data_IF_854378797637
#
_entry.id   IF_854378797637
#
_cell.length_a   1.000
_cell.length_b   1.000
_cell.length_c   1.000
_cell.angle_alpha   90.00
_cell.angle_beta   90.00
_cell.angle_gamma   90.00
#
_symmetry.space_group_name_H-M   'P 1'
#
loop_
_entity.id
_entity.type
_entity.pdbx_description
1 polymer ?
#
# COMPACT_ATOMS: atom_id res chain seq x y z
N UNK A 1 24.46 -25.67 11.35
CA UNK A 1 24.09 -23.92 11.41
C UNK A 1 23.04 -23.34 10.49
N UNK A 2 22.01 -22.87 10.69
CA UNK A 2 20.99 -22.00 9.09
C UNK A 2 21.64 -21.92 8.59
N UNK A 3 21.36 -21.92 7.27
CA UNK A 3 21.89 -21.42 6.32
C UNK A 3 21.69 -19.47 5.82
N UNK A 4 22.93 -19.04 5.92
CA UNK A 4 22.96 -17.83 5.10
C UNK A 4 22.65 -17.46 3.79
N UNK A 5 22.09 -15.92 4.04
CA UNK A 5 22.47 -14.96 2.03
C UNK A 5 22.33 -13.94 2.62
N UNK A 6 23.29 -13.00 1.47
CA UNK A 6 22.66 -11.73 1.41
C UNK A 6 21.46 -11.36 1.34
N UNK A 7 21.02 -10.28 1.83
CA UNK A 7 19.64 -9.72 1.75
C UNK A 7 19.01 -9.93 0.00
N UNK A 8 20.11 -9.30 -0.49
CA UNK A 8 20.27 -9.27 -1.94
C UNK A 8 19.75 -10.40 -2.54
N UNK A 9 20.58 -11.65 -2.23
CA UNK A 9 20.12 -13.25 -3.14
C UNK A 9 18.71 -13.57 -2.25
N UNK A 10 18.69 -13.24 -0.78
CA UNK A 10 17.40 -13.31 -0.32
C UNK A 10 15.92 -13.23 -1.01
N UNK A 11 15.70 -11.50 -0.99
CA UNK A 11 14.61 -11.12 -1.79
C UNK A 11 14.70 -11.10 -2.96
N UNK A 12 15.93 -11.10 -3.88
CA UNK A 12 15.59 -11.16 -5.16
C UNK A 12 15.16 -13.25 -5.95
N UNK A 13 15.01 -13.77 -4.74
CA UNK A 13 13.86 -14.93 -5.35
C UNK A 13 12.78 -14.91 -5.92
N UNK A 14 12.64 -15.29 -6.89
CA UNK A 14 11.27 -15.21 -7.55
C UNK A 14 10.12 -15.38 -6.96
N UNK A 15 8.82 -15.22 -7.09
CA UNK A 15 8.04 -15.62 -6.30
C UNK A 15 7.70 -17.12 -6.90
N UNK A 16 6.76 -17.57 -5.69
CA UNK A 16 5.92 -19.20 -6.35
C UNK A 16 4.80 -19.05 -7.46
N UNK A 17 4.99 -19.88 -8.29
CA UNK A 17 3.73 -19.80 -9.70
C UNK A 17 2.88 -19.78 -9.03
N UNK A 18 1.64 -18.84 -9.26
CA UNK A 18 0.07 -19.20 -8.89
C UNK A 18 -0.63 -20.68 -9.83
N UNK A 19 -1.61 -20.66 -9.41
CA UNK A 19 -2.84 -21.49 -9.88
C UNK A 19 -3.65 -21.00 -9.43
N UNK A 20 -4.13 -19.63 -10.31
CA UNK A 20 -5.67 -19.13 -10.08
C UNK A 20 -6.70 -20.37 -10.74
N UNK A 21 -7.46 -20.15 -10.00
CA UNK A 21 -9.02 -20.94 -9.70
C UNK A 21 -9.69 -19.64 -10.33
N UNK A 22 -10.91 -19.72 -11.08
CA UNK A 22 -11.36 -18.46 -11.10
C UNK A 22 -12.37 -18.35 -10.25
N UNK A 23 -12.27 -17.01 -9.59
CA UNK A 23 -13.01 -16.54 -8.75
C UNK A 23 -14.10 -15.64 -9.03
N UNK A 24 -15.08 -15.49 -8.42
CA UNK A 24 -16.09 -14.87 -8.82
C UNK A 24 -16.15 -13.16 -8.95
N UNK A 25 -16.51 -12.43 -9.15
CA UNK A 25 -15.73 -10.32 -9.30
C UNK A 25 -16.60 -10.50 -8.13
N UNK A 26 -15.59 -9.57 -6.92
CA UNK A 26 -16.52 -9.24 -5.29
C UNK A 26 -16.31 -7.56 -6.01
N UNK A 27 -16.94 -7.17 -5.23
CA UNK A 27 -17.12 -5.68 -5.10
C UNK A 27 -16.17 -4.87 -4.35
N UNK A 28 -15.55 -3.46 -5.61
CA UNK A 28 -14.24 -2.74 -4.86
C UNK A 28 -14.66 -1.95 -3.73
N UNK A 29 -13.87 -1.72 -2.74
CA UNK A 29 -14.13 -0.42 -1.39
C UNK A 29 -14.65 1.22 -2.53
N UNK A 30 -15.78 1.47 -1.52
CA UNK A 30 -16.31 2.52 -2.12
C UNK A 30 -16.06 3.88 -1.08
N UNK A 31 -15.85 4.59 -1.31
CA UNK A 31 -16.34 5.77 -0.26
C UNK A 31 -15.91 7.05 -0.98
N UNK A 32 -17.17 8.12 -0.96
CA UNK A 32 -17.68 9.32 -1.53
C UNK A 32 -16.86 10.43 -1.25
N UNK A 33 -16.25 10.12 0.20
CA UNK A 33 -15.40 11.62 0.74
C UNK A 33 -13.71 11.45 0.11
N UNK A 34 -13.61 10.42 -0.69
CA UNK A 34 -12.70 9.99 -0.73
C UNK A 34 -12.03 10.89 -1.92
N UNK A 35 -10.63 11.87 -1.90
CA UNK A 35 -10.39 13.36 -3.00
C UNK A 35 -10.09 12.51 -4.20
N UNK A 36 -10.60 12.28 -5.51
CA UNK A 36 -10.92 12.02 -6.70
C UNK A 36 -8.97 12.27 -6.72
N UNK A 37 -8.57 11.52 -7.60
CA UNK A 37 -7.28 11.71 -8.20
C UNK A 37 -7.10 12.47 -9.33
N UNK A 38 -5.95 13.14 -9.51
CA UNK A 38 -5.68 13.47 -11.12
C UNK A 38 -5.11 12.99 -11.68
N UNK A 39 -4.32 12.08 -12.16
CA UNK A 39 -4.54 11.30 -12.83
C UNK A 39 -2.84 10.04 -12.35
N UNK A 40 -2.35 9.77 -13.20
CA UNK A 40 -1.13 8.34 -12.98
C UNK A 40 -0.62 8.84 -14.06
N UNK A 41 1.21 9.11 -13.55
CA UNK A 41 2.44 9.05 -14.46
C UNK A 41 3.08 7.68 -14.30
N UNK A 42 4.30 7.35 -15.15
CA UNK A 42 5.15 6.29 -14.28
C UNK A 42 6.00 6.89 -13.48
N UNK A 43 6.33 6.20 -12.21
CA UNK A 43 7.52 6.21 -11.19
C UNK A 43 9.31 5.95 -11.78
N UNK A 44 9.38 6.67 -12.86
CA UNK A 44 10.73 6.08 -13.26
C UNK A 44 11.91 5.93 -12.72
N UNK A 45 12.20 6.58 -11.97
CA UNK A 45 13.67 6.62 -10.77
C UNK A 45 13.49 4.74 -10.02
N UNK A 46 12.21 4.65 -9.60
CA UNK A 46 11.99 3.14 -9.09
C UNK A 46 11.94 2.16 -9.98
N UNK A 47 13.82 2.17 -10.11
CA UNK A 47 14.36 1.06 -11.61
C UNK A 47 15.04 0.16 -10.18
N UNK A 48 15.70 -1.18 -10.38
CA UNK A 48 16.60 -2.02 -9.68
C UNK A 48 17.70 -1.51 -9.46
N UNK A 49 18.55 -1.18 -10.94
CA UNK A 49 19.84 -0.26 -11.13
C UNK A 49 19.83 0.42 -9.75
N UNK A 50 18.87 1.04 -9.67
CA UNK A 50 19.34 2.61 -9.10
C UNK A 50 19.19 2.20 -7.67
N UNK A 51 17.60 0.97 -7.28
CA UNK A 51 17.76 1.14 -5.60
C UNK A 51 18.65 0.06 -5.05
N UNK A 52 19.43 -0.70 -5.76
CA UNK A 52 20.73 -1.75 -5.83
C UNK A 52 21.84 -0.35 -5.57
N UNK A 53 21.97 -0.42 -6.07
CA UNK A 53 23.04 0.77 -6.09
C UNK A 53 23.10 1.66 -4.87
N UNK A 54 21.33 2.69 -4.68
CA UNK A 54 21.30 3.85 -3.16
C UNK A 54 21.58 2.62 -1.82
N UNK A 55 20.93 1.33 -1.97
CA UNK A 55 21.01 0.32 -0.78
C UNK A 55 22.24 -0.73 -0.87
N UNK A 56 23.51 -0.82 -1.67
CA UNK A 56 24.22 -1.85 -1.15
C UNK A 56 24.18 -1.95 -0.03
N UNK A 57 24.98 -0.79 1.03
CA UNK A 57 25.44 -1.59 1.78
C UNK A 57 24.18 -2.13 3.06
N UNK A 58 23.25 -1.63 2.85
CA UNK A 58 22.00 -2.78 3.14
C UNK A 58 21.65 -4.16 2.52
N UNK A 59 21.85 -4.31 1.29
CA UNK A 59 21.82 -5.30 0.75
C UNK A 59 22.71 -6.46 0.90
N UNK A 60 23.70 -5.70 0.93
CA UNK A 60 25.10 -6.88 1.43
C UNK A 60 24.72 -7.61 2.60
N UNK A 61 23.75 -6.77 4.07
CA UNK A 61 24.17 -8.07 4.88
C UNK A 61 23.73 -9.38 4.88
N UNK A 62 24.17 -9.74 5.74
CA UNK A 62 23.52 -11.73 6.05
C UNK A 62 22.76 -11.78 7.02
N UNK A 63 21.59 -12.42 6.34
CA UNK A 63 20.74 -12.81 7.47
C UNK A 63 20.57 -14.85 7.18
N UNK A 64 19.65 -14.84 8.61
CA UNK A 64 18.98 -16.33 7.91
C UNK A 64 18.40 -16.62 6.93
N UNK A 65 18.54 -17.80 5.89
CA UNK A 65 17.62 -18.12 5.05
C UNK A 65 16.54 -18.75 5.57
N UNK A 66 14.76 -18.17 5.76
CA UNK A 66 14.16 -18.62 5.58
C UNK A 66 13.35 -18.73 3.70
N UNK A 67 13.07 -20.36 3.68
CA UNK A 67 12.60 -20.61 2.47
C UNK A 67 11.18 -21.02 2.52
N UNK A 68 9.48 -20.03 2.13
CA UNK A 68 8.53 -21.10 2.13
C UNK A 68 7.95 -21.31 0.69
N UNK A 69 8.80 -21.24 0.11
CA UNK A 69 8.47 -21.69 -1.35
C UNK A 69 8.16 -23.34 -0.94
N UNK A 70 8.69 -24.16 -0.69
CA UNK A 70 8.40 -25.54 -0.78
C UNK A 70 7.60 -25.67 0.16
N UNK A 71 7.03 -25.13 1.22
CA UNK A 71 5.37 -25.07 2.21
C UNK A 71 4.40 -24.74 1.68
N UNK A 72 4.80 -23.46 0.39
CA UNK A 72 3.12 -23.18 -0.05
C UNK A 72 2.77 -23.56 -0.76
N UNK A 73 3.75 -24.86 -1.95
CA UNK A 73 3.45 -25.63 -2.40
C UNK A 73 2.33 -27.10 -1.43
N UNK A 74 3.30 -27.06 -0.82
CA UNK A 74 2.85 -28.70 0.18
C UNK A 74 1.19 -27.94 0.64
N UNK A 75 1.04 -26.96 1.08
CA UNK A 75 0.11 -26.02 1.71
C UNK A 75 -1.01 -25.89 0.98
N UNK A 76 -0.83 -26.13 -0.30
CA UNK A 76 -1.74 -25.78 -1.25
C UNK A 76 -2.12 -24.13 -1.21
N UNK A 77 -0.91 -23.31 -1.06
CA UNK A 77 -1.27 -21.47 -0.80
C UNK A 77 -1.05 -20.76 -1.85
N UNK A 78 -0.45 -21.85 -3.01
CA UNK A 78 -0.03 -20.96 -4.35
C UNK A 78 -1.34 -21.32 -5.52
N UNK A 79 -2.85 -22.06 -4.55
CA UNK A 79 -4.01 -22.08 -5.29
C UNK A 79 -4.60 -20.62 -4.92
N UNK A 80 -4.75 -19.92 -6.08
CA UNK A 80 -5.65 -18.21 -5.68
C UNK A 80 -7.27 -18.32 -5.75
N UNK A 81 -7.66 -18.01 -4.52
CA UNK A 81 -9.15 -18.55 -4.69
C UNK A 81 -10.13 -16.92 -4.59
N UNK A 82 -9.40 -16.12 -3.94
CA UNK A 82 -9.51 -14.77 -3.56
C UNK A 82 -8.90 -13.84 -2.47
N UNK A 83 -9.44 -12.52 -2.38
CA UNK A 83 -8.19 -12.07 -1.92
C UNK A 83 -7.41 -12.42 -0.29
N UNK A 84 -8.21 -13.42 0.21
CA UNK A 84 -7.86 -14.10 1.35
C UNK A 84 -6.85 -14.96 1.41
N UNK A 85 -7.23 -15.47 0.04
CA UNK A 85 -5.98 -16.77 -0.21
C UNK A 85 -4.74 -15.92 -0.48
N UNK A 86 -5.20 -14.60 -1.39
CA UNK A 86 -3.86 -14.19 -1.64
C UNK A 86 -3.15 -13.94 -0.37
N UNK A 87 -3.41 -13.12 0.44
CA UNK A 87 -3.18 -12.66 1.51
C UNK A 87 -1.86 -13.37 2.31
N UNK A 88 -3.10 -14.82 2.60
CA UNK A 88 -2.13 -15.75 3.35
C UNK A 88 -0.82 -16.26 2.27
N UNK A 89 -1.20 -16.16 1.17
CA UNK A 89 0.45 -16.44 0.46
C UNK A 89 0.95 -15.13 0.63
N UNK A 90 0.69 -13.89 0.38
CA UNK A 90 1.82 -12.63 0.40
C UNK A 90 2.41 -12.77 1.89
N UNK A 91 1.68 -13.00 2.64
CA UNK A 91 2.43 -13.07 4.09
C UNK A 91 3.48 -13.90 4.72
N UNK A 92 3.25 -15.00 3.86
CA UNK A 92 4.57 -16.16 4.24
C UNK A 92 5.53 -15.79 3.26
N UNK A 93 5.05 -15.85 1.72
CA UNK A 93 6.40 -15.84 1.07
C UNK A 93 7.04 -14.21 0.65
N UNK A 94 6.13 -12.74 1.06
CA UNK A 94 6.44 -12.01 0.69
C UNK A 94 6.93 -11.01 1.79
N UNK A 95 5.72 -10.56 3.03
CA UNK A 95 5.99 -9.98 4.24
C UNK A 95 6.99 -10.01 5.61
N UNK A 96 6.78 -11.90 5.38
CA UNK A 96 7.08 -12.13 6.44
C UNK A 96 9.30 -12.14 6.17
N UNK A 97 9.93 -12.99 4.67
CA UNK A 97 10.84 -12.17 4.08
C UNK A 97 11.33 -11.07 4.02
N UNK A 98 10.32 -10.01 4.13
CA UNK A 98 10.88 -8.61 3.94
C UNK A 98 10.83 -8.08 5.31
N UNK A 99 9.86 -8.10 6.24
CA UNK A 99 10.07 -7.76 7.72
C UNK A 99 11.42 -8.66 8.24
N UNK A 100 12.01 -10.12 7.71
CA UNK A 100 13.35 -10.56 8.49
C UNK A 100 14.43 -9.65 8.05
N UNK A 101 14.39 -9.29 6.39
CA UNK A 101 15.04 -7.99 5.93
C UNK A 101 15.03 -6.60 6.79
N UNK A 102 13.85 -6.30 6.72
CA UNK A 102 14.02 -4.93 7.41
C UNK A 102 14.32 -4.84 8.57
N UNK A 103 14.19 -6.25 9.67
CA UNK A 103 14.85 -6.51 11.19
C UNK A 103 16.42 -5.97 10.73
N UNK A 104 16.69 -6.51 10.01
CA UNK A 104 18.40 -6.29 9.85
C UNK A 104 19.07 -4.88 9.47
N UNK A 105 18.16 -3.90 8.70
CA UNK A 105 18.20 -3.10 8.26
C UNK A 105 17.86 -1.67 8.73
N UNK A 106 16.19 -1.59 9.18
CA UNK A 106 15.58 -0.79 9.67
C UNK A 106 14.68 -0.74 10.98
N UNK A 107 14.63 -2.19 11.29
CA UNK A 107 13.87 -2.25 12.17
C UNK A 107 12.16 -2.20 11.92
N UNK A 108 11.97 -2.00 10.66
CA UNK A 108 10.48 -1.91 10.45
C UNK A 108 10.08 -3.70 9.73
N UNK A 109 8.93 -3.51 9.72
CA UNK A 109 7.98 -5.01 9.13
C UNK A 109 6.67 -4.60 8.64
N UNK A 110 5.83 -5.14 7.70
CA UNK A 110 4.60 -5.71 7.47
C UNK A 110 3.68 -6.13 7.96
N UNK A 111 2.75 -5.99 8.42
CA UNK A 111 1.17 -6.20 9.08
C UNK A 111 0.08 -5.34 8.57
N UNK A 112 -0.76 -6.37 9.15
CA UNK A 112 -2.25 -6.07 9.09
C UNK A 112 -2.43 -4.68 9.80
N UNK A 113 -3.17 -3.95 8.80
CA UNK A 113 -3.67 -2.57 9.37
C UNK A 113 -4.26 -2.14 10.53
N UNK A 114 -4.79 -3.21 11.41
CA UNK A 114 -5.34 -3.67 12.85
C UNK A 114 -4.27 -3.67 13.86
N UNK A 115 -2.75 -3.77 13.37
CA UNK A 115 -1.72 -3.41 13.98
C UNK A 115 -1.51 -2.49 14.26
N UNK A 116 -2.00 -1.37 13.21
CA UNK A 116 -1.42 0.32 13.80
C UNK A 116 -2.12 0.83 13.56
N UNK A 117 -1.41 2.23 15.01
CA UNK A 117 -2.42 2.78 15.76
C UNK A 117 -3.64 3.58 14.67
N UNK A 118 -4.85 3.66 14.77
CA UNK A 118 -5.90 4.56 14.27
C UNK A 118 -5.47 6.01 14.60
N UNK A 119 -4.66 7.04 13.69
CA UNK A 119 -4.83 8.65 13.93
C UNK A 119 -5.87 8.60 14.03
N UNK A 120 -7.18 8.22 13.34
CA UNK A 120 -8.51 8.89 12.79
C UNK A 120 -9.68 8.05 12.83
N UNK A 121 -10.70 8.71 12.96
CA UNK A 121 -12.17 7.85 12.52
C UNK A 121 -12.63 6.82 11.52
N UNK A 122 -12.18 7.32 10.57
CA UNK A 122 -12.90 7.02 8.85
C UNK A 122 -11.72 5.52 8.30
N UNK A 123 -11.03 4.77 8.95
CA UNK A 123 -10.76 3.87 8.47
C UNK A 123 -9.34 3.58 8.88
N UNK A 124 -8.56 2.31 9.11
CA UNK A 124 -7.22 1.73 8.53
C UNK A 124 -7.03 1.35 7.61
N UNK A 125 -5.72 1.62 7.00
CA UNK A 125 -5.31 1.05 6.01
C UNK A 125 -5.15 -0.67 6.00
N UNK A 126 -5.64 -1.67 5.16
CA UNK A 126 -5.75 -2.78 5.27
C UNK A 126 -4.64 -3.31 6.10
N UNK A 127 -3.24 -2.81 5.41
CA UNK A 127 -2.03 -3.10 5.32
C UNK A 127 -1.37 -2.40 6.03
N UNK A 128 -0.36 -1.99 6.44
CA UNK A 128 0.67 -1.23 6.55
C UNK A 128 2.14 -1.40 6.68
N UNK A 129 3.08 -0.85 6.68
CA UNK A 129 4.37 -1.17 7.00
C UNK A 129 4.60 0.40 8.52
N UNK A 130 5.40 -0.31 9.14
CA UNK A 130 5.65 0.55 10.08
C UNK A 130 7.04 0.10 11.15
N UNK A 131 7.44 0.87 12.13
CA UNK A 131 8.34 0.57 13.08
C UNK A 131 7.49 0.63 14.56
N UNK A 132 8.04 0.25 15.88
CA UNK A 132 7.99 0.96 17.02
C UNK A 132 6.57 0.29 17.95
N UNK A 133 6.71 -0.42 18.59
CA UNK A 133 5.98 -1.02 19.43
C UNK A 133 5.53 0.43 21.08
N UNK A 134 4.53 1.09 20.68
CA UNK A 134 3.71 1.50 21.44
C UNK A 134 2.58 0.39 22.20
N UNK A 135 2.95 0.12 23.50
CA UNK A 135 2.14 -0.13 24.56
C UNK A 135 1.11 0.59 24.81
N UNK A 136 -0.20 0.41 24.39
CA UNK A 136 -1.19 0.99 25.09
C UNK A 136 -2.28 0.18 25.60
N UNK A 137 -2.57 -0.27 26.81
CA UNK A 137 -3.45 -0.56 27.49
C UNK A 137 -3.58 -2.75 26.98
N UNK A 138 -2.03 -2.42 26.68
CA UNK A 138 -1.71 -4.29 26.95
C UNK A 138 -2.00 -4.61 25.38
N UNK A 139 -2.64 -3.69 24.20
CA UNK A 139 -1.71 -4.10 22.76
C UNK A 139 -1.03 -3.42 22.79
N UNK A 140 -0.10 -4.10 21.89
CA UNK A 140 1.39 -3.49 20.97
C UNK A 140 0.51 -2.99 19.88
N UNK A 141 0.60 -1.66 19.36
CA UNK A 141 0.02 -0.88 18.11
C UNK A 141 1.21 0.00 18.19
N UNK A 142 1.57 -0.05 16.47
CA UNK A 142 2.36 0.55 15.84
C UNK A 142 2.27 1.69 14.99
N UNK A 143 2.87 2.76 14.95
CA UNK A 143 2.83 3.70 13.64
C UNK A 143 2.75 3.30 12.32
N UNK A 144 2.23 3.59 11.28
CA UNK A 144 1.80 3.42 10.52
C UNK A 144 2.78 4.16 9.24
N UNK A 145 3.13 4.06 8.37
CA UNK A 145 4.46 4.93 7.77
C UNK A 145 4.40 4.46 5.69
N UNK A 146 2.96 3.43 5.79
CA UNK A 146 2.99 3.21 4.27
C UNK A 146 2.18 2.34 4.27
N UNK A 147 0.83 3.31 3.77
CA UNK A 147 -0.25 2.41 3.27
C UNK A 147 -0.29 1.52 2.40
N UNK A 148 -0.88 -0.04 2.66
CA UNK A 148 -1.15 -1.31 1.97
C UNK A 148 -2.37 -1.94 1.53
N UNK A 149 -2.72 -2.60 0.37
CA UNK A 149 -3.96 -3.12 0.07
C UNK A 149 -3.37 -4.44 -0.39
N UNK A 150 -4.46 -5.29 -0.34
CA UNK A 150 -4.38 -6.51 -1.43
C UNK A 150 -5.45 -6.66 -1.95
N UNK A 151 -5.44 -6.78 -3.65
CA UNK A 151 -6.67 -7.16 -4.13
C UNK A 151 -6.22 -8.07 -5.04
N UNK A 152 -7.87 -9.35 -5.20
CA UNK A 152 -7.05 -9.87 -6.90
C UNK A 152 -7.12 -9.41 -8.07
N UNK A 153 -6.34 -10.25 -8.80
CA UNK A 153 -6.51 -9.56 -10.40
C UNK A 153 -7.64 -9.68 -10.54
N UNK A 154 -8.61 -10.37 -10.79
CA UNK A 154 -9.90 -10.32 -11.02
C UNK A 154 -10.88 -9.25 -10.48
N UNK A 155 -10.56 -8.79 -9.51
CA UNK A 155 -11.10 -7.10 -9.22
C UNK A 155 -10.86 -6.15 -9.51
N UNK A 156 -9.30 -6.02 -9.77
CA UNK A 156 -8.64 -5.34 -10.38
C UNK A 156 -7.01 -5.17 -10.57
N UNK A 157 -6.20 -4.60 -11.65
CA UNK A 157 -5.34 -4.58 -11.98
C UNK A 157 -4.47 -3.32 -12.58
N UNK A 158 -3.13 -3.41 -13.23
CA UNK A 158 -2.93 -1.70 -13.56
C UNK A 158 -3.15 -2.09 -15.34
N UNK A 159 -3.13 -2.88 -16.00
CA UNK A 159 -3.25 -2.98 -17.48
C UNK A 159 -3.73 -1.70 -18.05
N UNK A 160 -4.88 -1.17 -17.62
CA UNK A 160 -5.68 -0.09 -18.83
C UNK A 160 -4.88 1.34 -17.94
N UNK A 161 -4.27 1.22 -16.65
CA UNK A 161 -4.26 2.73 -16.30
C UNK A 161 -3.65 4.04 -17.03
N UNK A 162 -2.49 3.27 -18.24
CA UNK A 162 -2.31 4.25 -19.17
C UNK A 162 -2.99 4.92 -19.94
N UNK A 163 -3.97 3.90 -20.44
CA UNK A 163 -5.52 4.55 -21.60
C UNK A 163 -6.82 5.01 -20.47
N UNK A 164 -6.68 5.35 -19.32
CA UNK A 164 -7.50 6.37 -18.65
C UNK A 164 -7.39 7.86 -19.11
N UNK A 165 -8.57 8.16 -19.49
CA UNK A 165 -8.45 9.75 -19.74
C UNK A 165 -9.05 9.88 -18.32
N UNK A 166 -7.90 10.41 -17.72
CA UNK A 166 -8.06 10.65 -16.26
C UNK A 166 -8.78 12.34 -16.06
N UNK A 167 -9.11 13.18 -17.77
CA UNK A 167 -9.84 14.08 -17.54
C UNK A 167 -11.57 14.17 -17.12
N UNK A 168 -12.05 13.09 -17.65
CA UNK A 168 -13.30 11.99 -17.69
C UNK A 168 -13.47 11.19 -17.15
N UNK A 169 -12.67 10.58 -16.13
CA UNK A 169 -13.06 8.74 -15.30
C UNK A 169 -14.12 9.14 -14.73
N UNK A 170 -14.61 10.42 -13.78
CA UNK A 170 -15.72 9.83 -12.91
C UNK A 170 -17.29 10.00 -14.03
N UNK A 171 -16.90 10.09 -15.17
CA UNK A 171 -18.20 9.75 -16.10
C UNK A 171 -18.26 8.23 -16.26
N UNK A 172 -17.10 7.51 -16.74
CA UNK A 172 -17.24 6.08 -17.36
C UNK A 172 -17.10 5.72 -15.74
N UNK A 173 -18.14 4.34 -16.04
CA UNK A 173 -17.62 3.31 -15.01
C UNK A 173 -16.38 2.39 -14.77
N UNK A 174 -15.86 1.74 -16.08
CA UNK A 174 -14.97 1.78 -16.04
C UNK A 174 -13.63 2.05 -15.66
N UNK A 175 -13.44 3.51 -16.27
CA UNK A 175 -12.52 4.36 -15.43
C UNK A 175 -12.42 4.65 -13.96
N UNK A 176 -13.93 4.86 -13.25
CA UNK A 176 -14.21 5.02 -11.63
C UNK A 176 -13.89 3.49 -11.07
N UNK A 177 -13.98 2.03 -11.80
CA UNK A 177 -13.41 0.83 -10.97
C UNK A 177 -11.93 1.02 -11.07
N UNK A 178 -11.47 1.32 -12.29
CA UNK A 178 -9.89 1.63 -12.26
C UNK A 178 -9.03 2.74 -11.45
N UNK A 179 -9.81 3.51 -10.56
CA UNK A 179 -9.43 4.94 -9.53
C UNK A 179 -9.78 4.48 -8.56
N UNK A 180 -10.25 3.52 -8.26
CA UNK A 180 -10.98 3.74 -6.67
C UNK A 180 -9.67 3.02 -6.02
N UNK A 181 -8.74 1.69 -6.06
CA UNK A 181 -8.12 1.32 -5.21
C UNK A 181 -6.74 2.46 -4.99
N UNK A 182 -6.87 3.15 -6.22
CA UNK A 182 -6.08 4.12 -6.74
C UNK A 182 -5.92 5.54 -5.47
N UNK A 183 -7.39 6.17 -5.16
CA UNK A 183 -8.10 6.77 -4.75
C UNK A 183 -7.77 6.51 -3.31
N UNK A 184 -7.96 4.72 -2.65
CA UNK A 184 -8.26 4.60 -1.60
C UNK A 184 -6.73 4.72 -0.95
N UNK A 185 -5.81 4.79 -1.89
CA UNK A 185 -4.36 4.61 -1.32
C UNK A 185 -3.73 5.97 -1.32
N UNK A 186 -4.37 7.32 -1.87
CA UNK A 186 -4.06 8.73 -2.02
C UNK A 186 -4.51 8.95 -0.58
N UNK A 187 -6.04 8.60 -0.30
CA UNK A 187 -6.47 9.21 1.05
C UNK A 187 -5.92 8.57 2.29
N UNK A 188 -5.49 7.25 2.23
CA UNK A 188 -4.79 6.78 3.66
C UNK A 188 -3.48 7.29 3.61
N UNK A 189 -2.67 7.77 2.41
CA UNK A 189 -1.43 8.53 2.56
C UNK A 189 -1.69 9.38 3.02
N UNK A 190 -2.51 9.98 2.00
CA UNK A 190 -2.51 12.22 2.67
C UNK A 190 -3.27 11.84 4.27
N UNK A 191 -4.11 11.45 4.80
CA UNK A 191 -4.25 10.72 6.06
C UNK A 191 -2.87 10.35 7.17
N UNK A 192 -2.06 9.91 6.81
CA UNK A 192 -0.86 9.31 7.81
C UNK A 192 -0.03 10.51 7.52
N UNK A 193 -0.13 11.10 6.31
CA UNK A 193 1.02 12.29 6.14
C UNK A 193 2.40 11.48 5.23
N UNK A 194 1.87 10.13 4.95
CA UNK A 194 2.75 9.58 3.51
C UNK A 194 3.09 9.58 2.69
N UNK A 195 4.22 9.90 1.84
CA UNK A 195 4.03 9.81 0.40
C UNK A 195 4.15 8.55 -0.59
N UNK A 196 3.55 7.58 0.18
CA UNK A 196 4.43 5.96 -0.21
C UNK A 196 3.16 5.36 0.19
N UNK A 197 2.82 4.82 -0.56
CA UNK A 197 1.33 3.34 -0.71
C UNK A 197 2.14 2.43 -1.62
N UNK A 198 1.63 1.13 -1.17
CA UNK A 198 1.12 -0.18 -2.58
C UNK A 198 -0.27 -0.66 -2.42
N UNK A 199 -0.39 -0.90 -3.74
CA UNK A 199 -0.92 -2.35 -4.12
C UNK A 199 -0.77 -3.66 -4.19
N UNK A 200 -0.97 -4.38 -4.15
CA UNK A 200 -0.50 -6.17 -4.46
C UNK A 200 -1.91 -6.99 -4.57
N UNK A 201 -1.19 -7.75 -5.89
CA UNK A 201 -2.37 -8.61 -6.51
C UNK A 201 -1.47 -9.66 -6.77
N UNK A 202 -2.65 -11.07 -7.26
CA UNK A 202 -1.45 -12.11 -7.75
C UNK A 202 -1.08 -11.83 -9.22
N UNK A 203 -1.21 -10.42 -9.88
CA UNK A 203 -0.66 -10.34 -10.98
C UNK A 203 0.73 -9.39 -10.34
N UNK A 204 0.50 -8.51 -9.91
CA UNK A 204 1.64 -7.45 -9.53
C UNK A 204 1.84 -6.78 -8.14
N UNK A 205 2.80 -6.06 -7.64
CA UNK A 205 2.71 -5.33 -7.41
C UNK A 205 3.07 -3.54 -7.59
N UNK A 206 1.99 -3.03 -7.40
CA UNK A 206 1.87 -1.36 -7.84
C UNK A 206 2.24 -1.00 -6.29
N UNK A 207 3.02 -0.28 -7.16
CA UNK A 207 3.76 0.85 -6.07
C UNK A 207 3.62 2.50 -6.16
N UNK A 208 2.96 3.11 -5.61
CA UNK A 208 2.52 4.81 -5.70
C UNK A 208 3.22 5.48 -4.54
N UNK A 209 3.70 6.44 -5.41
CA UNK A 209 4.36 7.95 -4.65
C UNK A 209 3.31 8.97 -5.18
N UNK A 210 2.87 9.79 -4.20
CA UNK A 210 1.71 10.96 -3.61
C UNK A 210 2.45 12.26 -3.56
N UNK A 211 2.48 13.14 -4.48
CA UNK A 211 2.73 14.58 -4.67
C UNK A 211 1.70 15.34 -4.45
N UNK A 212 2.14 16.41 -3.90
CA UNK A 212 1.35 17.70 -4.26
C UNK A 212 1.50 18.78 -5.47
N UNK A 213 0.65 19.31 -5.53
CA UNK A 213 0.68 20.22 -7.00
C UNK A 213 1.16 21.79 -6.15
N UNK A 214 1.89 22.28 -7.07
CA UNK A 214 2.28 23.77 -6.62
C UNK A 214 1.71 25.17 -6.98
N UNK A 215 0.45 24.59 -7.60
CA UNK A 215 -0.41 25.59 -7.91
C UNK A 215 -1.48 26.03 -6.74
N UNK A 216 -1.13 27.28 -6.19
CA UNK A 216 -2.03 28.53 -5.21
C UNK A 216 -3.71 27.71 -5.50
N UNK A 217 -4.17 27.59 -4.44
CA UNK A 217 -5.51 27.17 -3.75
C UNK A 217 -6.65 27.90 -4.44
N UNK A 218 -5.67 29.11 -4.19
CA UNK A 218 -6.95 30.64 -4.87
C UNK A 218 -7.66 30.41 -6.38
N UNK A 219 -7.06 29.82 -7.63
CA UNK A 219 -7.21 29.75 -8.72
C UNK A 219 -8.23 28.22 -9.52
N UNK A 220 -8.32 27.15 -8.66
CA UNK A 220 -8.91 26.14 -8.64
C UNK A 220 -10.44 26.23 -8.24
N UNK A 221 -11.54 25.64 -9.48
CA UNK A 221 -12.98 25.40 -9.17
C UNK A 221 -13.03 24.44 -7.74
N UNK A 222 -13.76 24.72 -6.67
CA UNK A 222 -14.04 23.82 -6.08
C UNK A 222 -14.64 22.70 -6.06
N UNK A 223 -13.54 21.84 -5.62
CA UNK A 223 -13.99 19.99 -6.10
C UNK A 223 -14.63 19.74 -5.99
N UNK A 224 -15.94 19.43 -6.79
CA UNK A 224 -17.20 18.90 -6.38
C UNK A 224 -16.62 17.30 -5.93
N UNK A 225 -16.83 17.22 -4.72
CA UNK A 225 -17.38 16.11 -4.06
C UNK A 225 -18.73 15.11 -4.29
N UNK A 226 -18.63 14.24 -4.74
CA UNK A 226 -20.10 13.84 -5.58
C UNK A 226 -21.20 13.88 -4.71
N UNK A 227 -21.63 15.16 -5.32
CA UNK A 227 -23.26 15.22 -4.86
C UNK A 227 -24.80 14.92 -5.11
N UNK A 228 -24.66 13.88 -4.50
CA UNK A 228 -26.04 13.14 -4.23
C UNK A 228 -27.37 13.76 -3.59
N UNK A 229 -27.76 14.46 -4.01
CA UNK A 229 -29.50 14.35 -3.52
C UNK A 229 -30.00 13.41 -3.13
N UNK A 230 -30.05 12.77 -1.87
CA UNK A 230 -30.76 11.99 -1.43
C UNK A 230 -32.03 12.36 -1.20
N UNK A 231 -33.36 12.28 -2.04
CA UNK A 231 -34.52 11.90 -1.69
C UNK A 231 -34.75 10.84 -0.20
N UNK A 232 -35.12 11.23 0.45
CA UNK A 232 -35.57 11.15 1.62
C UNK A 232 -36.65 9.87 1.13
N UNK A 233 -36.49 8.35 0.71
CA UNK A 233 -37.49 7.53 1.44
C UNK A 233 -36.92 6.90 2.58
N UNK A 234 -37.65 6.65 3.93
CA UNK A 234 -37.45 6.44 5.14
C UNK A 234 -38.22 4.86 4.94
N UNK A 235 -37.41 3.97 5.19
CA UNK A 235 -37.49 2.59 5.70
C UNK A 235 -37.32 2.12 7.13
N UNK A 236 -38.36 2.56 7.87
CA UNK A 236 -37.85 2.18 9.20
C UNK A 236 -37.55 0.33 9.33
N UNK A 237 -36.48 0.38 9.98
CA UNK A 237 -36.27 -0.89 10.93
C UNK A 237 -35.36 -1.04 11.41
N UNK A 238 -35.23 -1.24 13.11
CA UNK A 238 -34.23 -1.12 13.95
C UNK A 238 -33.33 -2.16 14.20
N UNK A 239 -31.95 -1.90 14.64
CA UNK A 239 -31.60 -2.35 15.90
C UNK A 239 -29.73 -1.98 16.54
N UNK A 240 -29.58 -1.35 17.05
CA UNK A 240 -28.59 -1.72 18.27
C UNK A 240 -27.59 -2.24 18.30
N UNK A 241 -26.51 -1.06 18.39
CA UNK A 241 -25.30 -1.71 19.32
C UNK A 241 -24.68 -0.09 19.30
N UNK A 242 -25.07 0.61 20.04
CA UNK A 242 -24.73 1.90 20.69
C UNK A 242 -24.40 2.00 22.55
N UNK A 243 -23.50 1.61 23.04
CA UNK A 243 -23.20 2.32 24.49
C UNK A 243 -21.98 1.32 24.58
N UNK A 244 -20.97 2.11 25.29
CA UNK A 244 -19.94 2.19 25.77
C UNK A 244 -19.00 2.64 24.70
N UNK A 245 -17.98 3.33 24.82
CA UNK A 245 -18.06 4.32 26.48
C UNK A 245 -17.35 5.91 26.04
N UNK A 246 -18.10 6.89 26.22
CA UNK A 246 -17.18 8.29 26.43
C UNK A 246 -16.70 8.09 27.47
N UNK A 247 -14.79 7.46 27.20
CA UNK A 247 -13.83 8.35 28.19
C UNK A 247 -12.81 9.06 27.79
N UNK A 248 -13.18 10.46 27.88
CA UNK A 248 -12.17 11.12 27.56
C UNK A 248 -10.35 10.82 28.14
N UNK A 249 -9.80 10.61 26.79
CA UNK A 249 -8.53 10.34 27.60
C UNK A 249 -7.40 11.58 26.85
N UNK A 250 -6.72 12.61 27.89
CA UNK A 250 -5.86 13.68 27.36
C UNK A 250 -4.58 12.85 26.32
N UNK A 251 -5.03 13.79 25.13
CA UNK A 251 -4.55 13.83 23.97
C UNK A 251 -2.97 14.40 23.89
N UNK A 252 -1.95 14.11 24.85
CA UNK A 252 -0.99 15.20 25.25
C UNK A 252 0.48 13.45 24.81
N UNK A 253 0.57 12.94 24.12
CA UNK A 253 1.76 12.41 23.37
C UNK A 253 1.83 12.38 21.68
N UNK A 254 3.04 13.27 21.33
CA UNK A 254 3.14 13.52 19.93
C UNK A 254 1.78 14.20 18.95
N UNK A 255 2.00 15.87 19.50
CA UNK A 255 1.97 17.10 18.29
C UNK A 255 2.36 16.61 17.32
N UNK A 256 2.42 15.80 16.56
CA UNK A 256 3.01 15.94 14.83
C UNK A 256 1.58 15.60 14.21
N UNK A 257 1.03 17.20 13.40
CA UNK A 257 0.39 17.29 12.39
C UNK A 257 -0.76 16.28 12.05
N UNK A 258 -2.06 16.48 12.80
CA UNK A 258 -2.85 16.14 11.90
C UNK A 258 -3.15 16.71 11.07
N UNK A 259 -3.09 16.10 9.91
CA UNK A 259 -3.26 16.72 8.38
C UNK A 259 -5.17 16.76 8.51
N UNK A 260 -5.29 17.29 8.48
CA UNK A 260 -7.02 17.99 7.71
C UNK A 260 -6.63 17.59 6.65
N UNK A 261 -7.41 17.27 5.92
CA UNK A 261 -7.96 16.22 4.10
C UNK A 261 -7.83 17.94 3.77
N UNK A 262 -8.73 19.05 4.45
CA UNK A 262 -9.24 20.15 3.48
C UNK A 262 -7.85 21.12 3.72
N UNK A 263 -6.99 20.92 2.73
CA UNK A 263 -6.07 21.54 2.02
C UNK A 263 -5.20 21.33 1.27
N UNK A 264 -5.44 20.13 1.15
CA UNK A 264 -4.21 19.21 -0.02
C UNK A 264 -4.87 19.50 -1.21
N UNK A 265 -3.51 19.28 -1.65
CA UNK A 265 -3.71 19.05 -3.27
C UNK A 265 -3.07 18.08 -4.44
N UNK A 266 -3.53 17.26 -3.95
CA UNK A 266 -2.65 16.10 -4.98
C UNK A 266 -2.41 16.14 -6.15
N UNK A 267 -1.35 16.22 -6.57
CA UNK A 267 -0.84 16.06 -8.22
C UNK A 267 -0.97 14.30 -8.18
N UNK A 268 -0.58 14.38 -9.90
CA UNK A 268 -1.17 12.84 -10.63
C UNK A 268 -0.29 11.71 -9.52
N UNK A 269 -0.68 10.44 -9.59
CA UNK A 269 0.15 10.05 -8.73
C UNK A 269 1.65 9.02 -9.56
N UNK A 270 2.02 9.19 -9.01
CA UNK A 270 3.47 8.44 -9.61
C UNK A 270 3.91 6.56 -9.27
N UNK A 271 3.80 6.13 -10.15
CA UNK A 271 3.83 4.23 -10.46
C UNK A 271 4.26 3.92 -10.90
N UNK A 272 5.36 3.00 -10.16
CA UNK A 272 5.57 1.35 -10.59
C UNK A 272 5.45 0.36 -10.40
N UNK A 273 5.08 -0.65 -11.36
CA UNK A 273 4.71 -1.79 -11.54
C UNK A 273 6.03 -3.08 -11.38
N UNK A 274 5.52 -3.95 -10.78
CA UNK A 274 6.23 -5.00 -10.56
C UNK A 274 5.71 -6.12 -10.88
N UNK A 275 6.08 -7.14 -12.00
CA UNK A 275 4.66 -8.38 -12.20
C UNK A 275 5.27 -9.53 -11.49
N UNK A 276 4.66 -10.35 -11.05
CA UNK A 276 4.19 -11.14 -9.66
C UNK A 276 5.67 -12.46 -10.48
N UNK A 277 5.47 -12.56 -12.07
CA UNK A 277 6.70 -13.39 -12.50
C UNK A 277 7.72 -12.64 -12.52
N UNK A 278 8.08 -11.65 -12.30
CA UNK A 278 9.46 -11.36 -12.12
C UNK A 278 10.42 -12.15 -11.34
N UNK A 279 11.44 -11.95 -11.65
CA UNK A 279 12.67 -12.87 -11.53
C UNK A 279 12.68 -14.01 -11.74
N UNK A 280 11.87 -14.74 -12.59
CA UNK A 280 11.66 -16.14 -12.92
C UNK A 280 12.44 -16.35 -14.12
N UNK A 281 13.47 -15.03 -14.65
CA UNK A 281 14.29 -15.48 -16.30
C UNK A 281 15.44 -14.67 -16.66
N UNK A 282 15.39 -13.49 -15.77
CA UNK A 282 16.99 -12.77 -16.00
C UNK A 282 17.43 -12.24 -15.16
N UNK A 283 18.38 -11.97 -15.31
CA UNK A 283 19.87 -11.34 -13.61
C UNK A 283 18.87 -10.43 -13.84
N UNK A 284 19.27 -9.69 -12.45
CA UNK A 284 18.65 -8.21 -12.32
C UNK A 284 17.51 -7.46 -12.09
N UNK A 285 16.72 -8.13 -12.26
CA UNK A 285 15.00 -7.71 -12.45
C UNK A 285 14.36 -7.68 -10.99
N UNK A 286 13.30 -6.79 -10.78
CA UNK A 286 12.90 -6.16 -9.62
C UNK A 286 11.95 -7.10 -8.96
N UNK A 287 11.98 -8.15 -8.22
CA UNK A 287 11.59 -8.70 -7.70
C UNK A 287 10.27 -8.03 -6.84
N UNK A 288 9.06 -9.17 -6.52
CA UNK A 288 7.49 -7.88 -5.86
C UNK A 288 8.46 -7.94 -4.12
N UNK A 289 9.82 -8.89 -3.39
CA UNK A 289 10.27 -8.95 -2.14
C UNK A 289 11.11 -7.59 -2.50
N UNK A 290 11.71 -7.51 -3.64
CA UNK A 290 12.82 -6.39 -3.31
C UNK A 290 12.10 -4.70 -3.25
N UNK A 291 10.87 -5.08 -4.50
CA UNK A 291 10.04 -4.05 -4.70
C UNK A 291 9.41 -3.15 -3.18
N UNK A 292 8.89 -4.28 -2.32
CA UNK A 292 8.55 -3.89 -1.03
C UNK A 292 9.35 -3.28 -0.08
N UNK A 293 11.11 -4.00 0.11
CA UNK A 293 11.72 -3.95 0.41
C UNK A 293 12.57 -2.28 0.30
N UNK A 294 12.57 -2.07 -0.76
CA UNK A 294 12.79 -0.58 -1.28
C UNK A 294 12.15 0.69 -1.17
N UNK A 295 10.99 0.28 -1.09
CA UNK A 295 9.52 1.14 -0.56
C UNK A 295 9.70 1.37 0.73
N UNK A 296 9.46 0.46 1.62
CA UNK A 296 10.18 0.46 2.80
C UNK A 296 11.45 0.84 3.25
N UNK A 297 12.67 0.99 2.94
CA UNK A 297 13.90 1.66 3.07
C UNK A 297 13.44 3.26 2.70
N UNK A 298 12.59 3.50 1.34
CA UNK A 298 12.60 5.01 1.24
C UNK A 298 11.63 5.59 2.30
N UNK A 299 10.70 4.71 2.70
CA UNK A 299 9.67 5.53 3.97
C UNK A 299 10.45 5.56 5.35
N UNK A 300 10.91 4.95 5.63
CA UNK A 300 12.14 5.15 6.60
C UNK A 300 13.43 6.10 6.18
N UNK A 301 13.73 6.38 4.82
CA UNK A 301 14.66 7.79 4.99
C UNK A 301 13.46 9.53 4.93
N UNK A 302 12.24 9.29 4.31
CA UNK A 302 11.77 10.59 3.90
C UNK A 302 10.69 9.87 3.80
N UNK A 303 9.06 10.37 4.47
CA UNK A 303 7.73 10.18 4.14
C UNK A 303 7.03 11.11 3.97
N UNK A 304 7.26 12.54 4.77
CA UNK A 304 6.29 13.66 4.48
C UNK A 304 6.17 13.86 3.03
N UNK A 305 5.27 14.38 2.67
CA UNK A 305 3.88 14.86 1.33
C UNK A 305 4.94 15.56 1.38
N UNK A 306 5.49 15.98 -0.41
CA UNK A 306 5.86 17.48 -0.87
C UNK A 306 5.68 17.41 -2.58
N UNK A 307 6.09 18.92 -2.91
CA UNK A 307 5.53 19.23 -4.45
C UNK A 307 6.37 18.28 -4.80
N UNK A 308 7.43 18.23 -4.55
CA UNK A 308 8.94 17.78 -5.07
C UNK A 308 9.62 16.61 -4.05
N UNK A 309 10.49 16.02 -4.82
CA UNK A 309 11.46 15.05 -4.46
C UNK A 309 12.49 15.06 -4.72
N UNK A 310 13.54 14.66 -4.56
CA UNK A 310 15.09 14.42 -4.62
C UNK A 310 14.73 12.84 -5.82
N UNK A 311 15.31 12.99 -6.88
CA UNK A 311 15.77 11.79 -7.82
C UNK A 311 15.87 10.53 -6.92
N UNK A 312 15.97 9.56 -6.93
CA UNK A 312 16.45 8.40 -6.51
C UNK A 312 18.19 7.67 -6.98
N UNK A 313 18.28 8.62 -7.97
CA UNK A 313 19.86 8.08 -8.36
C UNK A 313 21.12 9.07 -7.60
#
# INVERSE_FOLDING_TARGET
>A
MAPTCTILEYLSRPNPRLQNRSSSSGTLTVNDKWIPIEGVQPWVDFAYDILCARYESSLRKTITRFDPCCLIANAHLDEVAGEDTIEALATVNNFMPVSNALHATSKGYYGKGSKFFRQQSDGSSDWGLGDGASKNDGLTTFRNFCSGNIKSSSKWNSDDLWEVDWSIYLERRKFINQARPLEQAQHYGIQLGTRYAWILTDKELVKIRITTSEDDVEDQPPRSSRGVQHRRLLSDTSNLSTALSAMSIDHSACSGQSGSSSGMNPAPLEIARIPWAAGSGKNNEMTINLGLFFIAQLTFEERSISSSYPPLS
#
